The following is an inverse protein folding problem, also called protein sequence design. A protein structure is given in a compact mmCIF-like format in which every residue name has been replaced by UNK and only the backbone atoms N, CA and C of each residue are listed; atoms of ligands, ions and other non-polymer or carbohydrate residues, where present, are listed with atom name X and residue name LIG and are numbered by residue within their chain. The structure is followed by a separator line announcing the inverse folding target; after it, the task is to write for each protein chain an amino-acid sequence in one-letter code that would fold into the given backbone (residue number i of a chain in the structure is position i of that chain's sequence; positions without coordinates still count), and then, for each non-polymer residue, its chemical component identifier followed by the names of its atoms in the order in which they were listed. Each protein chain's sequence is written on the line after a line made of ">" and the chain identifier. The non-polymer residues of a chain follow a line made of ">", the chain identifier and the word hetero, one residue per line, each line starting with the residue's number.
data_IF_378636105100
#
_entry.id   IF_378636105100
#
_cell.length_a   1.000
_cell.length_b   1.000
_cell.length_c   1.000
_cell.angle_alpha   90.00
_cell.angle_beta   90.00
_cell.angle_gamma   90.00
#
_symmetry.space_group_name_H-M   'P 1'
#
loop_
_entity.id
_entity.type
_entity.pdbx_description
1 polymer ?
#
# COMPACT_ATOMS: atom_id res chain seq x y z
N UNK A 1 15.15 3.06 -10.17
CA UNK A 1 13.80 2.86 -9.96
C UNK A 1 13.54 1.72 -11.47
N UNK A 2 12.72 0.67 -10.46
CA UNK A 2 12.57 -0.56 -11.85
C UNK A 2 10.70 -0.30 -12.47
N UNK A 3 10.95 0.25 -13.48
CA UNK A 3 9.43 0.58 -13.96
C UNK A 3 8.69 -0.47 -14.34
N UNK A 4 9.07 -2.01 -13.81
CA UNK A 4 8.26 -3.43 -14.05
C UNK A 4 7.54 -3.09 -13.05
N UNK A 5 7.80 -2.85 -11.80
CA UNK A 5 7.00 -2.86 -10.85
C UNK A 5 5.17 -1.87 -10.88
N UNK A 6 5.16 -1.31 -11.74
CA UNK A 6 4.10 -0.68 -12.09
C UNK A 6 3.76 -1.79 -12.90
N UNK A 7 4.06 -2.41 -13.74
CA UNK A 7 2.97 -3.59 -14.78
C UNK A 7 2.80 -4.71 -13.27
N UNK A 8 3.85 -5.05 -12.58
CA UNK A 8 3.57 -5.95 -11.26
C UNK A 8 2.22 -5.48 -10.20
N UNK A 9 2.15 -4.20 -10.25
CA UNK A 9 1.32 -3.74 -9.70
C UNK A 9 0.02 -3.84 -10.36
N UNK A 10 -0.24 -3.26 -11.55
CA UNK A 10 -1.20 -3.78 -12.45
C UNK A 10 -1.87 -5.14 -12.58
N UNK A 11 -0.91 -6.33 -12.67
CA UNK A 11 -1.48 -8.06 -12.44
C UNK A 11 -1.66 -8.14 -11.16
N UNK A 12 -1.87 -7.55 -10.00
CA UNK A 12 -2.08 -7.62 -8.74
C UNK A 12 -3.16 -7.00 -8.90
N UNK A 13 -3.72 -6.02 -8.84
CA UNK A 13 -4.83 -5.32 -9.14
C UNK A 13 -5.93 -6.09 -10.17
N UNK A 14 -5.67 -6.47 -11.24
CA UNK A 14 -6.40 -7.03 -12.16
C UNK A 14 -6.97 -8.59 -11.20
N UNK A 15 -5.83 -9.44 -10.57
CA UNK A 15 -6.16 -10.53 -10.20
C UNK A 15 -6.38 -10.40 -9.25
N UNK A 16 -6.72 -9.46 -8.01
CA UNK A 16 -8.02 -8.97 -6.89
C UNK A 16 -9.18 -8.63 -7.28
N UNK A 17 -9.04 -8.15 -8.58
CA UNK A 17 -10.94 -8.17 -8.82
C UNK A 17 -11.50 -9.30 -9.53
N UNK A 18 -10.34 -10.22 -10.42
CA UNK A 18 -10.86 -11.43 -11.13
C UNK A 18 -11.33 -12.73 -9.62
N UNK A 19 -10.54 -12.52 -8.73
CA UNK A 19 -10.74 -13.55 -7.57
C UNK A 19 -11.23 -12.75 -6.00
N UNK A 20 -11.87 -11.31 -6.51
CA UNK A 20 -12.65 -10.94 -5.54
C UNK A 20 -11.93 -10.50 -4.25
N UNK A 21 -10.52 -10.50 -4.08
CA UNK A 21 -9.72 -10.16 -3.41
C UNK A 21 -9.52 -8.59 -3.01
N UNK A 22 -9.27 -8.00 -1.56
CA UNK A 22 -9.18 -6.83 -1.30
C UNK A 22 -7.42 -6.77 -1.57
N UNK A 23 -7.46 -5.64 -1.57
CA UNK A 23 -5.74 -5.31 -2.76
C UNK A 23 -5.26 -3.70 -1.71
N UNK A 24 -4.11 -4.16 -1.06
CA UNK A 24 -3.30 -2.79 -0.37
C UNK A 24 -2.58 -2.46 -0.88
N UNK A 25 -2.74 -1.57 -2.29
CA UNK A 25 -1.98 -0.74 -3.32
C UNK A 25 -0.98 -0.16 -2.69
N UNK A 26 -0.12 -0.29 -1.86
CA UNK A 26 1.31 0.39 -1.15
C UNK A 26 2.06 1.16 -2.05
N UNK A 27 2.06 0.53 -3.24
CA UNK A 27 2.92 1.09 -4.43
C UNK A 27 2.23 2.65 -4.62
N UNK A 28 1.02 2.88 -4.92
CA UNK A 28 0.21 3.76 -5.26
C UNK A 28 0.14 4.76 -3.97
N UNK A 29 -0.10 4.18 -2.95
CA UNK A 29 0.17 5.19 -1.58
C UNK A 29 1.46 5.80 -1.17
N UNK A 30 2.81 5.19 -1.57
CA UNK A 30 3.72 5.81 -1.83
C UNK A 30 4.21 7.16 -2.76
N UNK A 31 3.48 7.07 -3.89
CA UNK A 31 3.53 7.98 -4.64
C UNK A 31 3.73 7.20 -6.14
N UNK A 32 3.68 5.85 -6.31
CA UNK A 32 4.25 5.34 -7.47
C UNK A 32 5.93 5.42 -7.99
N UNK A 33 6.05 5.43 -9.14
CA UNK A 33 7.05 5.52 -9.88
C UNK A 33 8.31 6.62 -8.61
N UNK A 34 9.29 6.06 -8.35
CA UNK A 34 10.48 7.20 -8.10
C UNK A 34 9.83 7.64 -6.13
N UNK A 35 8.55 7.36 -6.37
CA UNK A 35 8.47 7.29 -4.97
C UNK A 35 9.39 7.23 -3.50
N UNK A 36 9.86 6.35 -3.96
CA UNK A 36 11.16 5.91 -2.80
C UNK A 36 11.71 6.54 -2.13
N UNK A 37 12.31 7.17 -3.34
CA UNK A 37 13.52 8.30 -3.50
C UNK A 37 13.13 9.42 -2.57
N UNK A 38 11.70 9.80 -2.45
CA UNK A 38 10.92 10.94 -1.49
C UNK A 38 11.34 10.05 -0.26
N UNK A 39 10.68 8.89 0.42
CA UNK A 39 10.61 7.82 1.29
C UNK A 39 12.27 7.87 2.16
N UNK A 40 13.12 7.67 1.03
CA UNK A 40 14.78 7.96 1.59
C UNK A 40 14.84 9.38 2.15
N UNK A 41 14.69 10.46 1.25
CA UNK A 41 14.98 11.84 1.24
C UNK A 41 14.36 12.04 3.13
N UNK A 42 13.52 11.54 3.60
CA UNK A 42 12.47 11.39 4.96
C UNK A 42 12.93 10.63 5.43
N UNK A 43 13.80 9.65 5.30
CA UNK A 43 14.26 8.81 6.24
C UNK A 43 13.28 7.61 7.07
N UNK A 44 12.03 7.42 5.66
CA UNK A 44 11.76 5.68 5.74
C UNK A 44 12.36 4.60 5.13
N UNK A 45 12.96 5.01 3.94
CA UNK A 45 13.69 3.61 3.27
C UNK A 45 15.51 4.24 3.38
N UNK A 46 15.98 3.07 3.47
CA UNK A 46 17.30 2.67 3.44
C UNK A 46 17.83 2.89 2.46
N UNK A 47 19.47 3.21 1.87
CA UNK A 47 20.10 3.38 0.62
C UNK A 47 19.98 2.63 -0.38
N UNK A 48 19.59 1.64 -0.24
CA UNK A 48 19.26 0.29 -1.23
C UNK A 48 18.16 0.60 -2.09
N UNK A 49 17.10 1.72 -1.47
CA UNK A 49 16.04 1.54 -2.05
C UNK A 49 14.89 0.62 -2.35
N UNK A 50 14.91 -0.41 -1.77
CA UNK A 50 14.82 -1.53 -1.65
C UNK A 50 13.94 -1.88 -0.06
N UNK A 51 14.59 -2.23 0.54
CA UNK A 51 14.05 -1.39 2.23
C UNK A 51 13.58 -0.61 2.82
N UNK A 52 12.67 -0.59 3.70
CA UNK A 52 12.38 0.23 4.45
C UNK A 52 13.05 0.42 6.25
N UNK A 53 13.10 1.56 6.83
CA UNK A 53 13.97 1.77 7.95
C UNK A 53 12.82 1.58 9.17
N UNK A 54 13.44 1.35 10.01
CA UNK A 54 11.80 0.88 11.53
C UNK A 54 10.83 1.88 11.70
N UNK A 55 11.27 3.42 11.14
CA UNK A 55 10.15 4.55 10.58
C UNK A 55 9.33 3.89 9.70
N UNK A 56 10.06 3.67 8.63
CA UNK A 56 8.93 3.50 7.17
C UNK A 56 8.50 2.52 7.49
N UNK A 57 8.96 1.07 8.13
CA UNK A 57 8.03 0.15 8.11
C UNK A 57 6.98 0.26 9.22
N UNK A 58 6.71 1.01 10.38
CA UNK A 58 5.66 1.75 11.55
C UNK A 58 4.84 2.49 10.37
N UNK A 59 5.25 3.71 10.10
CA UNK A 59 4.25 4.01 9.05
C UNK A 59 3.61 3.65 7.89
N UNK A 60 4.47 2.30 7.25
CA UNK A 60 3.43 1.08 6.34
C UNK A 60 2.43 0.58 7.44
N UNK A 61 2.69 -0.06 8.65
CA UNK A 61 2.17 -0.48 9.31
C UNK A 61 0.60 0.35 9.45
N UNK A 62 1.23 1.91 10.12
CA UNK A 62 0.12 2.77 10.14
C UNK A 62 -1.28 2.82 9.33
N UNK A 63 -0.69 3.07 7.95
CA UNK A 63 -1.27 3.17 6.66
C UNK A 63 -2.01 2.17 6.19
N UNK A 64 -1.89 0.42 6.61
CA UNK A 64 -2.58 -0.12 6.42
C UNK A 64 -3.21 -0.32 7.71
N UNK A 65 -3.55 -0.28 8.74
CA UNK A 65 -4.05 -0.74 9.58
C UNK A 65 -5.71 0.16 9.47
N UNK A 66 -4.87 1.88 9.37
CA UNK A 66 -6.13 3.00 9.32
C UNK A 66 -6.82 2.44 7.89
N UNK A 67 -6.16 1.79 6.56
CA UNK A 67 -7.09 2.05 5.39
C UNK A 67 -8.14 0.26 6.04
N UNK A 68 -7.45 -0.78 6.86
CA UNK A 68 -8.17 -1.78 6.67
C UNK A 68 -9.22 -1.39 7.66
N UNK A 69 -9.15 -0.43 8.72
CA UNK A 69 -10.06 -0.21 9.63
C UNK A 69 -11.48 0.49 8.59
N UNK A 70 -10.92 1.72 8.11
CA UNK A 70 -11.76 2.22 7.26
C UNK A 70 -12.63 1.46 6.39
N UNK A 71 -11.58 0.02 5.93
CA UNK A 71 -12.22 -0.97 4.98
C UNK A 71 -13.76 -1.70 5.65
N UNK A 72 -13.60 -1.77 7.34
CA UNK A 72 -14.28 -2.82 7.75
C UNK A 72 -15.43 -1.55 8.38
N UNK A 73 -15.24 -0.46 8.95
CA UNK A 73 -16.18 0.24 9.48
C UNK A 73 -17.46 0.78 7.74
N UNK A 74 -16.94 0.60 6.76
CA UNK A 74 -17.84 0.62 5.90
C UNK A 74 -18.57 -0.33 5.55
N UNK A 75 -17.69 -1.43 5.85
CA UNK A 75 -18.42 -3.01 5.62
C UNK A 75 -19.48 -3.13 6.76
N UNK A 76 -19.34 -2.42 8.04
CA UNK A 76 -20.11 -2.88 9.31
C UNK A 76 -21.81 -1.72 8.90
N UNK A 77 -21.41 -0.18 8.51
CA UNK A 77 -22.19 0.64 8.13
C UNK A 77 -23.22 0.26 7.33
N UNK A 78 -22.89 -0.72 5.85
CA UNK A 78 -23.46 -0.67 5.36
C UNK A 78 -24.22 -2.46 5.45
N UNK A 79 -24.00 -3.18 6.91
CA UNK A 79 -24.86 -3.97 7.33
C UNK A 79 -25.71 -3.63 8.08
N UNK A 80 -27.45 -4.17 7.60
CA UNK A 80 -28.29 -4.23 8.34
C UNK A 80 -28.46 -4.39 9.27
N UNK A 81 -28.90 -4.10 10.54
CA UNK A 81 -28.89 -4.23 11.71
C UNK A 81 -30.03 -4.93 12.01
N UNK A 82 -29.86 -6.59 12.31
CA UNK A 82 -31.11 -7.08 11.91
C UNK A 82 -31.82 -6.52 13.30
#
# INVERSE_FOLDING_TARGET
>A
TNPNTEKVREVILDLGREHHCGVWDFYGIMGGLNSIIVWQRFGLAKRDRIHFTRKGYTLKGDLFFNAFLKSYDDYIDQRPLD
#
